data_IF_941572116926
#
_entry.id   IF_941572116926
#
_cell.length_a   1.000
_cell.length_b   1.000
_cell.length_c   1.000
_cell.angle_alpha   90.00
_cell.angle_beta   90.00
_cell.angle_gamma   90.00
#
_symmetry.space_group_name_H-M   'P 1'
#
loop_
_entity.id
_entity.type
_entity.pdbx_description
1 polymer ?
#
# COMPACT_ATOMS: atom_id res chain seq x y z
N UNK A 1 -13.59 -18.29 58.34
CA UNK A 1 -13.35 -17.08 57.31
C UNK A 1 -11.74 -18.39 56.74
N UNK A 2 -11.49 -18.37 55.97
CA UNK A 2 -10.52 -19.39 55.24
C UNK A 2 -9.81 -17.59 54.89
N UNK A 3 -8.06 -18.18 55.53
CA UNK A 3 -7.46 -17.15 55.71
C UNK A 3 -6.23 -17.46 53.87
N UNK A 4 -6.33 -16.09 53.35
CA UNK A 4 -6.15 -16.25 52.08
C UNK A 4 -4.24 -16.32 52.23
N UNK A 5 -3.66 -17.27 51.46
CA UNK A 5 -1.68 -16.33 51.78
C UNK A 5 -1.24 -15.96 50.34
N UNK A 6 -1.15 -15.20 50.59
CA UNK A 6 -0.09 -14.69 49.24
C UNK A 6 1.17 -15.32 48.96
N UNK A 7 1.40 -15.91 47.42
CA UNK A 7 2.31 -16.02 46.66
C UNK A 7 3.43 -15.04 46.14
N UNK A 8 4.45 -14.90 46.45
CA UNK A 8 5.21 -13.93 45.89
C UNK A 8 6.07 -14.01 45.16
N UNK A 9 6.27 -14.96 44.85
CA UNK A 9 7.08 -15.48 43.61
C UNK A 9 7.23 -16.84 42.92
N UNK A 10 7.20 -17.62 42.01
CA UNK A 10 6.91 -18.44 41.53
C UNK A 10 8.45 -19.28 40.80
N UNK A 11 9.08 -20.05 42.12
CA UNK A 11 10.34 -20.26 40.82
C UNK A 11 10.21 -22.17 40.42
N UNK A 12 10.57 -22.36 39.21
CA UNK A 12 10.77 -23.26 38.47
C UNK A 12 12.06 -24.14 38.40
N UNK A 13 12.30 -24.77 39.03
CA UNK A 13 13.91 -25.60 38.55
C UNK A 13 13.76 -26.14 37.87
N UNK A 14 14.46 -26.68 36.76
CA UNK A 14 14.84 -27.27 35.48
C UNK A 14 15.01 -28.94 36.56
N UNK A 15 14.65 -29.19 37.24
CA UNK A 15 15.33 -30.80 37.51
C UNK A 15 14.44 -31.35 38.69
N UNK A 16 13.44 -30.52 39.09
CA UNK A 16 12.45 -31.08 40.27
C UNK A 16 10.76 -30.79 39.53
N UNK A 17 10.13 -31.62 39.12
CA UNK A 17 8.72 -31.64 38.75
C UNK A 17 7.88 -30.39 39.78
N UNK A 18 7.37 -29.55 38.78
CA UNK A 18 6.51 -28.46 39.25
C UNK A 18 5.33 -29.30 40.64
N UNK A 19 5.69 -29.45 41.97
CA UNK A 19 4.78 -30.07 42.13
C UNK A 19 4.03 -29.17 43.19
N UNK A 20 2.82 -28.52 42.73
CA UNK A 20 1.16 -28.19 43.05
C UNK A 20 0.35 -29.05 42.63
N UNK A 21 0.10 -30.48 43.81
CA UNK A 21 -0.52 -31.42 43.41
C UNK A 21 -1.35 -30.61 44.70
N UNK A 22 -2.47 -29.72 45.09
CA UNK A 22 -2.92 -29.27 45.89
C UNK A 22 -4.41 -30.48 45.61
N UNK A 23 -5.11 -31.08 46.18
CA UNK A 23 -5.64 -31.62 46.26
C UNK A 23 -7.34 -30.99 45.73
N UNK A 24 -7.19 -29.92 45.77
CA UNK A 24 -8.58 -28.74 45.18
C UNK A 24 -8.24 -27.90 44.64
N UNK A 25 -8.86 -27.99 42.97
CA UNK A 25 -8.47 -27.18 41.96
C UNK A 25 -9.60 -26.16 41.88
N UNK A 26 -9.69 -24.84 41.62
CA UNK A 26 -10.90 -24.04 42.10
C UNK A 26 -11.16 -23.74 40.41
N UNK A 27 -12.01 -23.24 40.10
CA UNK A 27 -12.78 -23.30 39.12
C UNK A 27 -12.71 -22.30 38.74
N UNK A 28 -11.95 -20.92 39.38
CA UNK A 28 -11.66 -19.40 39.00
C UNK A 28 -10.05 -19.02 38.86
N UNK A 29 -9.48 -20.50 38.89
CA UNK A 29 -7.82 -20.03 38.83
C UNK A 29 -7.79 -20.73 37.25
N UNK A 30 -6.56 -20.32 36.38
CA UNK A 30 -5.80 -21.05 35.35
C UNK A 30 -4.67 -22.25 35.78
N UNK A 31 -4.82 -23.09 35.89
CA UNK A 31 -3.85 -24.40 36.15
C UNK A 31 -3.27 -25.13 35.23
N UNK A 32 -1.62 -24.56 34.93
CA UNK A 32 -0.95 -25.31 34.10
C UNK A 32 -0.25 -26.53 34.78
N UNK A 33 -0.85 -27.47 33.81
CA UNK A 33 -0.31 -29.15 33.97
C UNK A 33 1.11 -29.53 32.99
N UNK A 34 1.86 -30.08 33.39
CA UNK A 34 2.47 -30.97 33.20
C UNK A 34 2.07 -32.39 32.96
N UNK A 35 2.17 -32.67 31.37
CA UNK A 35 1.93 -33.63 31.49
C UNK A 35 2.99 -35.01 31.30
N UNK A 36 2.71 -36.27 31.02
CA UNK A 36 3.76 -37.44 31.33
C UNK A 36 5.03 -37.20 30.42
N UNK A 37 4.94 -36.27 28.92
CA UNK A 37 5.79 -36.13 28.49
C UNK A 37 6.65 -35.20 28.13
N UNK A 38 5.93 -34.35 29.28
CA UNK A 38 7.22 -33.01 29.62
C UNK A 38 6.57 -31.78 29.03
N UNK A 39 4.88 -31.92 27.85
CA UNK A 39 4.32 -30.92 27.78
C UNK A 39 3.48 -30.02 28.62
N UNK A 40 3.52 -28.52 28.78
CA UNK A 40 2.80 -27.77 29.43
C UNK A 40 0.80 -27.65 28.43
N UNK A 41 0.17 -28.80 29.41
CA UNK A 41 -1.88 -28.63 29.34
C UNK A 41 -2.09 -27.42 30.19
N UNK A 42 -3.50 -27.13 29.29
CA UNK A 42 -4.30 -26.77 30.47
C UNK A 42 -5.19 -28.06 30.82
N UNK A 43 -5.54 -27.55 32.29
CA UNK A 43 -6.39 -28.76 32.93
C UNK A 43 -7.66 -28.27 32.27
N UNK A 44 -8.18 -29.68 31.52
CA UNK A 44 -9.65 -30.02 31.29
C UNK A 44 -11.07 -29.74 31.22
N UNK A 45 -10.77 -29.27 32.36
CA UNK A 45 -12.12 -28.74 33.49
C UNK A 45 -12.59 -27.31 33.70
N UNK A 46 -11.51 -26.28 32.91
CA UNK A 46 -12.06 -24.62 33.08
C UNK A 46 -12.60 -24.88 31.65
N UNK A 47 -14.35 -24.77 32.12
CA UNK A 47 -14.79 -24.49 30.96
C UNK A 47 -15.28 -22.85 31.23
N UNK A 48 -15.33 -21.52 30.34
CA UNK A 48 -15.05 -20.76 29.98
C UNK A 48 -15.15 -19.22 30.49
N UNK A 49 -13.53 -19.13 30.61
CA UNK A 49 -13.13 -18.09 30.54
C UNK A 49 -12.05 -18.04 29.20
N UNK A 50 -12.25 -17.54 28.26
CA UNK A 50 -11.65 -16.61 27.54
C UNK A 50 -9.77 -17.29 27.33
N UNK A 51 -9.57 -18.40 26.66
CA UNK A 51 -8.71 -19.46 26.41
C UNK A 51 -7.52 -18.03 26.14
N UNK A 52 -6.62 -17.62 27.33
CA UNK A 52 -5.79 -16.65 26.43
C UNK A 52 -4.52 -17.43 25.77
N UNK A 53 -4.24 -18.12 26.37
CA UNK A 53 -3.08 -19.15 25.56
C UNK A 53 -4.15 -20.44 24.41
N UNK A 54 -3.71 -20.20 23.11
CA UNK A 54 -3.92 -21.76 22.64
C UNK A 54 -2.99 -22.47 22.09
N UNK A 55 -2.29 -23.53 22.15
CA UNK A 55 -1.17 -24.19 21.66
C UNK A 55 -2.05 -25.00 20.52
N UNK A 56 -1.25 -24.32 19.26
CA UNK A 56 -1.72 -25.68 18.18
C UNK A 56 -1.52 -27.06 17.85
N UNK A 57 -1.84 -27.75 17.38
CA UNK A 57 -1.73 -29.12 16.76
C UNK A 57 0.17 -29.03 16.23
N UNK A 58 0.56 -27.87 15.74
CA UNK A 58 1.87 -27.48 14.94
C UNK A 58 3.11 -26.90 16.49
N UNK A 59 2.35 -27.17 17.72
CA UNK A 59 3.16 -26.81 19.38
C UNK A 59 3.57 -24.98 19.38
N UNK A 60 2.79 -24.40 18.21
CA UNK A 60 2.88 -23.13 18.64
C UNK A 60 1.43 -22.24 19.85
N UNK A 61 2.18 -21.67 20.53
CA UNK A 61 1.31 -20.83 21.25
C UNK A 61 1.00 -19.55 20.73
N UNK A 62 -0.35 -19.90 20.83
CA UNK A 62 -1.16 -18.27 20.42
C UNK A 62 -1.49 -17.50 21.31
N UNK A 63 -2.17 -16.41 21.49
CA UNK A 63 -2.09 -15.27 22.35
C UNK A 63 -3.60 -14.80 22.06
N UNK A 64 -4.53 -15.34 22.05
CA UNK A 64 -6.21 -14.06 21.62
C UNK A 64 -6.87 -15.29 21.82
N UNK A 65 -8.15 -14.83 21.75
CA UNK A 65 -9.87 -15.51 21.88
C UNK A 65 -9.88 -16.34 20.23
N UNK A 66 -10.33 -17.69 20.36
CA UNK A 66 -9.97 -18.52 19.60
C UNK A 66 -11.35 -18.25 18.80
N UNK A 67 -11.31 -16.77 17.78
CA UNK A 67 -12.13 -16.60 16.41
C UNK A 67 -11.51 -15.19 16.28
N UNK A 68 -10.67 -14.60 16.47
CA UNK A 68 -9.82 -13.44 16.19
C UNK A 68 -8.31 -13.49 16.13
N UNK A 69 -8.54 -13.88 15.04
CA UNK A 69 -6.83 -14.30 14.28
C UNK A 69 -5.90 -12.88 15.06
N UNK A 70 -5.07 -13.50 16.29
CA UNK A 70 -3.97 -12.86 16.26
C UNK A 70 -3.48 -12.00 14.94
N UNK A 71 -3.13 -10.88 15.52
CA UNK A 71 -2.49 -10.09 14.48
C UNK A 71 -1.23 -11.07 14.40
N UNK A 72 -0.30 -11.49 13.28
CA UNK A 72 0.50 -12.28 12.75
C UNK A 72 1.15 -10.83 12.52
N UNK A 73 2.45 -10.59 13.87
CA UNK A 73 3.09 -9.28 13.66
C UNK A 73 4.30 -9.31 12.62
N UNK A 74 4.45 -11.00 12.27
CA UNK A 74 5.69 -11.28 11.26
C UNK A 74 4.96 -10.79 9.70
N UNK A 75 5.89 -9.56 9.29
CA UNK A 75 6.18 -9.44 8.02
C UNK A 75 6.06 -10.00 6.78
N UNK A 76 5.20 -10.51 6.44
CA UNK A 76 5.58 -10.97 5.49
C UNK A 76 5.22 -10.72 4.33
N UNK A 77 5.39 -10.20 3.06
CA UNK A 77 5.44 -9.43 1.86
C UNK A 77 4.65 -10.02 0.87
N UNK A 78 4.16 -11.41 1.03
CA UNK A 78 3.34 -11.71 0.56
C UNK A 78 1.92 -12.22 1.22
N UNK A 79 1.99 -12.28 2.36
CA UNK A 79 0.43 -12.14 2.86
C UNK A 79 -0.62 -11.31 2.34
N UNK A 80 -2.07 -11.37 2.50
CA UNK A 80 -3.14 -10.73 1.82
C UNK A 80 -3.70 -10.14 3.04
N UNK A 81 -3.22 -10.41 4.17
CA UNK A 81 -3.16 -9.17 5.63
C UNK A 81 -3.61 -8.05 4.85
N UNK A 82 -5.18 -7.87 5.69
CA UNK A 82 -6.22 -6.42 5.01
C UNK A 82 -5.02 -4.87 5.63
N UNK A 83 -4.53 -5.13 6.93
CA UNK A 83 -3.81 -3.79 7.54
C UNK A 83 -2.69 -3.54 6.61
N UNK A 84 -1.73 -5.08 6.22
CA UNK A 84 -0.70 -4.71 5.16
C UNK A 84 -0.66 -4.07 3.94
N UNK A 85 -2.53 -4.86 3.25
CA UNK A 85 -2.46 -4.54 2.17
C UNK A 85 -3.05 -2.51 1.90
N UNK A 86 -3.80 -2.61 3.00
CA UNK A 86 -4.02 -1.15 3.38
C UNK A 86 -3.14 -0.15 3.37
N UNK A 87 -2.01 -0.32 4.05
CA UNK A 87 -1.32 0.86 4.11
C UNK A 87 -0.04 1.08 2.34
N UNK A 88 -0.04 -0.07 1.86
CA UNK A 88 0.51 -0.62 0.57
C UNK A 88 -0.51 0.03 -0.54
N UNK A 89 -1.91 -0.19 -0.72
CA UNK A 89 -2.70 0.84 -1.53
C UNK A 89 -2.92 1.98 -1.09
N UNK A 90 -3.05 2.78 0.09
CA UNK A 90 -2.86 4.01 0.34
C UNK A 90 -2.05 4.69 -0.32
N UNK A 91 -0.43 4.29 -0.50
CA UNK A 91 0.68 4.92 -0.63
C UNK A 91 0.52 4.59 -2.08
N UNK A 92 -0.11 3.49 -2.64
CA UNK A 92 -0.22 3.83 -4.30
C UNK A 92 -0.94 4.93 -4.85
N UNK A 93 -2.06 4.57 -4.17
CA UNK A 93 -3.32 5.89 -4.51
C UNK A 93 -2.77 7.20 -4.09
N UNK A 94 -2.26 7.55 -3.70
CA UNK A 94 -1.39 8.44 -3.11
C UNK A 94 -0.07 8.85 -4.09
N UNK A 95 0.34 8.03 -4.96
CA UNK A 95 1.38 8.60 -5.45
C UNK A 95 0.57 8.93 -7.16
N UNK A 96 1.60 10.28 -7.25
CA UNK A 96 0.98 10.90 -8.74
C UNK A 96 1.14 9.74 -9.79
N UNK A 97 0.61 9.14 -10.78
CA UNK A 97 0.91 8.41 -12.14
C UNK A 97 1.25 9.21 -13.03
N UNK A 98 2.02 8.96 -13.94
CA UNK A 98 2.72 9.63 -15.08
C UNK A 98 2.65 8.85 -16.35
N UNK A 99 2.00 9.28 -17.43
CA UNK A 99 2.07 8.85 -18.20
C UNK A 99 2.73 9.87 -19.69
N UNK A 100 3.39 8.82 -20.95
CA UNK A 100 3.85 9.72 -22.04
C UNK A 100 3.43 9.58 -23.15
N UNK A 101 3.55 10.10 -23.82
CA UNK A 101 2.92 10.11 -25.31
C UNK A 101 3.74 11.38 -26.39
N UNK A 102 3.53 10.56 -28.04
CA UNK A 102 4.54 11.40 -28.83
C UNK A 102 3.71 11.28 -29.62
N UNK A 103 3.21 12.33 -30.53
CA UNK A 103 2.18 12.64 -31.42
C UNK A 103 2.88 13.81 -32.30
N UNK A 104 2.82 13.83 -33.36
CA UNK A 104 2.76 14.07 -34.90
C UNK A 104 2.03 15.97 -34.77
N UNK A 105 2.20 17.14 -34.40
CA UNK A 105 1.85 17.93 -34.90
C UNK A 105 2.08 18.47 -36.31
N UNK A 106 1.21 18.20 -37.01
CA UNK A 106 1.41 18.24 -38.48
C UNK A 106 1.34 20.11 -38.79
N UNK A 107 2.05 20.11 -39.90
CA UNK A 107 2.47 21.19 -40.82
C UNK A 107 0.68 21.84 -41.66
N UNK A 108 -0.39 21.05 -41.53
CA UNK A 108 -1.28 21.44 -42.05
C UNK A 108 -2.18 21.64 -41.42
N UNK A 109 -1.85 21.92 -40.15
CA UNK A 109 -3.14 21.79 -39.20
C UNK A 109 -2.66 23.29 -38.69
N UNK A 110 -1.85 24.42 -39.12
CA UNK A 110 -1.40 25.44 -38.56
C UNK A 110 -2.64 26.34 -39.23
N UNK A 111 -3.43 27.33 -38.12
CA UNK A 111 -4.52 28.04 -38.97
C UNK A 111 -3.93 29.62 -38.29
N UNK A 112 -4.21 30.63 -39.15
CA UNK A 112 -4.35 32.38 -38.59
C UNK A 112 -5.68 32.42 -37.82
N UNK A 113 -6.14 32.15 -36.77
CA UNK A 113 -7.23 33.03 -36.22
C UNK A 113 -6.90 34.38 -34.90
N UNK A 114 -7.80 35.65 -35.47
CA UNK A 114 -7.93 36.93 -35.12
C UNK A 114 -5.85 36.95 -35.15
N UNK A 115 -5.54 37.06 -35.40
CA UNK A 115 -4.06 37.49 -35.23
C UNK A 115 -2.91 36.17 -34.82
N UNK A 116 -3.50 35.53 -34.28
CA UNK A 116 -2.16 34.38 -33.82
C UNK A 116 -2.51 33.41 -34.39
N UNK A 117 -1.49 32.65 -34.80
CA UNK A 117 -1.23 31.28 -35.72
C UNK A 117 -1.68 29.89 -34.65
N UNK A 118 -2.44 29.56 -35.29
CA UNK A 118 -2.48 28.55 -33.91
C UNK A 118 -3.20 27.06 -34.20
N UNK A 119 -2.48 25.91 -33.85
CA UNK A 119 -3.04 24.35 -33.82
C UNK A 119 -3.36 24.13 -32.65
N UNK A 120 -4.12 22.48 -33.18
CA UNK A 120 -4.65 22.03 -32.07
C UNK A 120 -3.80 20.51 -32.53
N UNK A 121 -3.57 19.84 -31.42
CA UNK A 121 -3.25 18.64 -31.33
C UNK A 121 -3.63 17.41 -30.41
N UNK A 122 -4.54 16.54 -30.99
CA UNK A 122 -5.15 15.56 -30.02
C UNK A 122 -4.28 14.63 -28.89
N UNK A 123 -4.09 14.33 -27.72
CA UNK A 123 -3.66 13.92 -26.68
C UNK A 123 -4.33 13.21 -25.66
N UNK A 124 -4.84 11.93 -26.22
CA UNK A 124 -5.37 10.90 -25.12
C UNK A 124 -5.24 10.88 -22.98
N UNK A 125 -6.04 11.35 -22.41
CA UNK A 125 -5.41 11.22 -21.02
C UNK A 125 -5.18 13.19 -20.78
N UNK A 126 -4.87 13.66 -21.43
CA UNK A 126 -4.74 15.27 -21.10
C UNK A 126 -6.18 16.02 -20.16
N UNK A 127 -6.26 16.64 -19.70
CA UNK A 127 -7.52 16.92 -18.49
C UNK A 127 -6.91 18.65 -18.81
N UNK A 128 -7.71 19.49 -18.19
CA UNK A 128 -7.64 20.93 -17.63
C UNK A 128 -6.80 20.82 -16.21
N UNK A 129 -7.09 19.91 -15.66
CA UNK A 129 -6.08 19.78 -14.35
C UNK A 129 -4.97 19.16 -14.01
N UNK A 130 -4.47 18.37 -15.14
CA UNK A 130 -2.98 17.66 -15.33
C UNK A 130 -2.21 18.71 -15.48
N UNK A 131 -0.84 18.27 -14.51
CA UNK A 131 0.69 18.99 -15.09
C UNK A 131 0.85 18.18 -16.44
N UNK A 132 1.29 18.84 -17.52
CA UNK A 132 1.71 18.89 -18.58
C UNK A 132 3.08 19.05 -18.59
N UNK A 133 3.80 18.71 -19.23
CA UNK A 133 4.83 18.84 -19.74
C UNK A 133 4.87 18.63 -21.38
N UNK A 134 5.94 19.86 -22.25
CA UNK A 134 5.72 19.94 -23.38
C UNK A 134 6.97 19.97 -24.01
N UNK A 135 7.16 19.14 -24.82
CA UNK A 135 8.48 19.07 -25.46
C UNK A 135 9.11 19.05 -26.82
N UNK A 136 9.54 19.75 -27.99
CA UNK A 136 9.84 18.38 -29.38
C UNK A 136 10.56 17.01 -29.26
N UNK A 137 10.52 16.70 -29.84
CA UNK A 137 11.37 15.36 -29.95
C UNK A 137 13.02 16.02 -30.37
N UNK A 138 13.46 15.23 -30.77
CA UNK A 138 15.47 15.42 -30.86
C UNK A 138 15.22 16.15 -31.93
N UNK A 139 14.58 15.31 -32.90
CA UNK A 139 14.59 15.45 -34.69
C UNK A 139 13.87 16.88 -34.86
N UNK A 140 12.96 17.12 -34.08
CA UNK A 140 11.88 18.59 -34.26
C UNK A 140 12.48 19.67 -33.46
N UNK A 141 13.63 19.65 -32.57
CA UNK A 141 13.44 20.64 -31.98
C UNK A 141 14.13 21.95 -32.57
N UNK A 142 14.42 21.84 -33.84
CA UNK A 142 15.07 22.95 -34.50
C UNK A 142 14.37 23.78 -35.25
N UNK A 143 13.08 22.69 -35.97
CA UNK A 143 12.37 23.61 -36.65
C UNK A 143 10.73 23.78 -35.27
N UNK A 144 10.77 23.40 -34.37
CA UNK A 144 9.71 23.98 -33.31
C UNK A 144 10.43 25.23 -32.34
N UNK A 145 11.55 25.28 -32.25
CA UNK A 145 12.42 26.52 -31.88
C UNK A 145 12.48 27.28 -32.66
N UNK A 146 12.57 27.26 -34.25
CA UNK A 146 12.62 28.45 -34.99
C UNK A 146 11.10 28.70 -35.58
N UNK A 147 10.90 28.49 -35.17
CA UNK A 147 8.93 28.20 -35.23
C UNK A 147 8.00 29.10 -33.62
N UNK A 148 8.63 29.25 -32.79
CA UNK A 148 8.36 29.82 -31.55
C UNK A 148 7.52 29.05 -30.78
N UNK A 149 6.83 27.74 -31.21
CA UNK A 149 6.06 26.99 -30.86
C UNK A 149 6.09 27.15 -29.23
N UNK A 150 4.65 27.21 -29.12
CA UNK A 150 4.59 27.04 -27.75
C UNK A 150 3.13 26.31 -27.14
N UNK A 151 3.04 25.60 -26.23
CA UNK A 151 1.63 25.06 -25.92
C UNK A 151 0.99 25.93 -24.94
N UNK A 152 -0.03 26.72 -25.30
CA UNK A 152 -0.89 27.74 -24.41
C UNK A 152 -2.10 27.40 -24.13
N UNK A 153 -3.01 26.38 -24.19
CA UNK A 153 -3.59 26.06 -23.57
C UNK A 153 -3.54 24.46 -23.18
N UNK A 154 -4.51 23.82 -22.34
CA UNK A 154 -4.76 22.27 -22.66
C UNK A 154 -6.26 22.05 -22.13
N UNK A 155 -6.86 21.15 -22.74
CA UNK A 155 -8.17 20.95 -22.50
C UNK A 155 -8.64 19.39 -22.44
N UNK A 156 -9.77 18.65 -22.62
CA UNK A 156 -9.81 17.11 -22.38
C UNK A 156 -9.38 16.87 -23.80
N UNK A 157 -8.45 15.75 -23.73
CA UNK A 157 -7.99 15.37 -24.62
C UNK A 157 -7.30 15.83 -25.62
N UNK A 158 -6.76 17.32 -25.48
CA UNK A 158 -6.52 18.33 -26.57
C UNK A 158 -5.24 18.94 -25.96
N UNK A 159 -4.58 19.52 -26.35
CA UNK A 159 -3.10 20.40 -26.61
C UNK A 159 -4.00 21.51 -27.62
N UNK A 160 -3.41 22.92 -27.40
CA UNK A 160 -3.63 23.68 -28.47
C UNK A 160 -1.87 25.15 -28.23
N UNK A 161 -1.97 24.89 -29.51
CA UNK A 161 -0.27 25.52 -29.39
C UNK A 161 -0.41 26.45 -30.34
N UNK A 162 0.72 28.13 -30.27
CA UNK A 162 1.07 28.82 -31.19
C UNK A 162 2.26 28.82 -30.98
N UNK A 163 2.37 29.73 -32.33
CA UNK A 163 3.69 29.86 -32.90
C UNK A 163 3.75 31.43 -33.28
N UNK A 164 5.23 31.91 -33.58
CA UNK A 164 5.67 33.16 -33.94
C UNK A 164 5.57 33.06 -35.59
N UNK A 165 5.60 31.89 -36.07
CA UNK A 165 5.98 31.79 -37.49
C UNK A 165 5.44 30.34 -37.59
N UNK A 166 4.97 30.51 -38.80
CA UNK A 166 4.42 29.05 -39.45
C UNK A 166 5.78 27.91 -39.94
N UNK A 167 5.24 26.67 -38.84
CA UNK A 167 6.37 25.79 -39.43
C UNK A 167 7.11 25.18 -40.65
N UNK A 168 8.29 24.83 -40.41
CA UNK A 168 8.57 24.35 -41.53
C UNK A 168 8.14 22.74 -42.19
N UNK A 169 8.03 22.48 -41.39
CA UNK A 169 7.64 20.97 -41.57
C UNK A 169 6.76 20.39 -40.28
N UNK A 170 6.21 18.85 -40.72
CA UNK A 170 5.58 18.07 -39.68
C UNK A 170 6.98 18.07 -38.87
N UNK A 171 6.23 18.29 -36.87
CA UNK A 171 6.69 17.68 -35.66
C UNK A 171 6.09 17.04 -34.92
N UNK A 172 7.55 15.70 -34.25
CA UNK A 172 6.97 15.13 -33.44
C UNK A 172 7.38 16.14 -31.97
N UNK A 173 6.04 15.93 -31.36
CA UNK A 173 6.22 16.59 -29.62
C UNK A 173 5.85 15.29 -28.92
N UNK A 174 6.63 15.41 -27.47
CA UNK A 174 6.32 14.65 -26.50
C UNK A 174 5.87 15.28 -25.66
N UNK A 175 4.69 14.36 -24.65
CA UNK A 175 3.44 14.92 -23.78
C UNK A 175 4.18 14.32 -22.41
N UNK A 176 4.68 14.81 -21.34
CA UNK A 176 4.70 14.07 -20.41
C UNK A 176 3.21 14.87 -19.47
N UNK A 177 2.33 13.47 -18.95
CA UNK A 177 0.97 13.81 -18.60
C UNK A 177 1.05 13.20 -16.72
N UNK A 178 1.52 13.96 -15.89
CA UNK A 178 1.25 14.09 -14.60
C UNK A 178 -0.13 14.17 -13.95
N UNK A 179 -0.54 12.59 -13.38
CA UNK A 179 -1.97 12.75 -12.46
C UNK A 179 -2.02 12.70 -11.09
#
# INVERSE_FOLDING_TARGET
MPTSTTVTELKINKLTKAQYNTSSKSATELWLVTDDDGYIETDQGVENVSKILVVGADGKVTLGNPGTAVADQSYDPTSTNAQAGTAVAQAVAGKASMSSVSEVLALVDWELVDDVITATMTVSGVTSSNVVFVSPAPTSADVYAAAGVLCTAQGTNSLTFTCSTIPSADMDVNVLILS
#
